data_IF_751003129569
#
_entry.id   IF_751003129569
#
_cell.length_a   1.000
_cell.length_b   1.000
_cell.length_c   1.000
_cell.angle_alpha   90.00
_cell.angle_beta   90.00
_cell.angle_gamma   90.00
#
_symmetry.space_group_name_H-M   'P 1'
#
loop_
_entity.id
_entity.type
_entity.pdbx_description
1 polymer ?
#
# COMPACT_ATOMS: atom_id res chain seq x y z
N UNK A 1 33.77 -57.89 -34.94
CA UNK A 1 33.71 -56.97 -33.67
C UNK A 1 33.35 -57.46 -32.68
N UNK A 2 33.45 -58.86 -31.80
CA UNK A 2 34.54 -58.90 -30.73
C UNK A 2 33.48 -58.42 -29.40
N UNK A 3 32.87 -59.32 -28.73
CA UNK A 3 33.02 -59.52 -27.50
C UNK A 3 32.79 -58.81 -26.38
N UNK A 4 31.84 -59.25 -25.47
CA UNK A 4 32.51 -60.17 -24.00
C UNK A 4 31.13 -59.74 -22.87
N UNK A 5 30.42 -60.59 -22.13
CA UNK A 5 30.54 -62.08 -21.91
C UNK A 5 30.15 -62.09 -20.17
N UNK A 6 30.02 -63.35 -20.55
CA UNK A 6 29.48 -64.31 -19.23
C UNK A 6 28.25 -63.50 -17.75
N UNK A 7 27.72 -64.23 -17.74
CA UNK A 7 27.09 -65.50 -16.72
C UNK A 7 27.80 -65.00 -14.94
N UNK A 8 27.38 -65.48 -14.05
CA UNK A 8 26.65 -66.69 -13.56
C UNK A 8 25.92 -66.23 -12.44
N UNK A 9 24.87 -67.03 -12.34
CA UNK A 9 23.98 -67.90 -11.51
C UNK A 9 24.21 -67.05 -10.02
N UNK A 10 22.69 -67.28 -8.67
CA UNK A 10 22.41 -68.68 -7.97
C UNK A 10 21.45 -68.11 -7.28
N UNK A 11 20.70 -69.83 -7.22
CA UNK A 11 19.59 -70.00 -6.23
C UNK A 11 19.31 -69.46 -4.97
N UNK A 12 18.18 -68.79 -4.66
CA UNK A 12 17.38 -70.07 -3.68
C UNK A 12 16.32 -69.89 -3.01
N UNK A 13 15.53 -70.74 -2.89
CA UNK A 13 14.03 -70.80 -2.41
C UNK A 13 13.92 -70.57 -0.92
N UNK A 14 12.47 -69.90 -0.69
CA UNK A 14 11.80 -70.57 0.43
C UNK A 14 10.33 -69.86 0.18
N UNK A 15 9.51 -71.03 0.44
CA UNK A 15 8.07 -70.51 0.56
C UNK A 15 7.78 -69.88 2.25
N UNK A 16 6.57 -69.10 2.06
CA UNK A 16 5.93 -69.14 3.32
C UNK A 16 4.95 -68.10 3.17
N UNK A 17 3.21 -68.47 4.07
CA UNK A 17 2.14 -68.07 3.88
C UNK A 17 2.24 -66.91 4.86
N UNK A 18 0.99 -66.13 4.67
CA UNK A 18 0.04 -65.64 5.72
C UNK A 18 -0.10 -63.68 5.91
N UNK A 19 -1.08 -63.35 5.71
CA UNK A 19 -1.89 -62.04 6.77
C UNK A 19 -1.51 -60.90 6.06
N UNK A 20 -3.19 -60.14 6.04
CA UNK A 20 -3.52 -59.28 5.37
C UNK A 20 -3.83 -58.44 6.48
N UNK A 21 -2.48 -57.36 6.97
CA UNK A 21 -2.75 -56.16 7.61
C UNK A 21 -2.55 -54.67 6.86
N UNK A 22 -3.39 -54.73 6.59
CA UNK A 22 -3.59 -52.95 6.21
C UNK A 22 -3.52 -52.03 7.49
N UNK A 23 -1.83 -51.69 7.69
CA UNK A 23 -1.98 -50.47 8.64
C UNK A 23 -2.49 -48.89 7.91
N UNK A 24 -3.54 -49.35 8.47
CA UNK A 24 -4.22 -48.07 8.45
C UNK A 24 -3.53 -47.04 8.80
N UNK A 25 -2.77 -45.85 8.13
CA UNK A 25 -1.96 -44.97 8.83
C UNK A 25 -2.88 -43.94 8.87
N UNK A 26 -3.52 -43.64 10.00
CA UNK A 26 -4.02 -42.71 10.56
C UNK A 26 -3.23 -41.52 10.48
N UNK A 27 -3.59 -40.80 9.06
CA UNK A 27 -2.59 -39.47 8.90
C UNK A 27 -3.29 -38.30 10.27
N UNK A 28 -2.39 -38.42 10.92
CA UNK A 28 -2.76 -36.71 12.26
C UNK A 28 -2.70 -35.80 11.35
N UNK A 29 -3.63 -35.29 11.66
CA UNK A 29 -4.12 -34.20 11.37
C UNK A 29 -3.35 -33.49 12.29
N UNK A 30 -2.11 -32.58 11.82
CA UNK A 30 -1.98 -31.65 12.87
C UNK A 30 -2.37 -30.35 12.54
N UNK A 31 -3.01 -30.08 13.50
CA UNK A 31 -4.04 -29.00 13.50
C UNK A 31 -2.78 -27.61 13.67
N UNK A 32 -1.76 -27.45 12.76
CA UNK A 32 -0.86 -26.48 12.54
C UNK A 32 -1.92 -24.91 12.26
N UNK A 33 -2.29 -24.38 13.15
CA UNK A 33 -2.39 -23.29 12.72
C UNK A 33 -1.53 -22.31 12.22
N UNK A 34 -1.29 -22.22 10.78
CA UNK A 34 -0.58 -21.52 10.28
C UNK A 34 -0.59 -19.74 10.31
N UNK A 35 -0.06 -19.27 11.81
CA UNK A 35 0.23 -18.11 12.32
C UNK A 35 0.99 -17.31 11.08
N UNK A 36 -0.10 -16.79 10.16
CA UNK A 36 0.48 -15.64 8.63
C UNK A 36 2.16 -15.24 9.37
N UNK A 37 2.87 -14.98 8.62
CA UNK A 37 3.92 -15.03 8.70
C UNK A 37 3.49 -13.19 8.67
N UNK A 38 4.25 -12.39 9.67
CA UNK A 38 4.29 -10.94 9.72
C UNK A 38 4.24 -10.74 7.93
N UNK A 39 3.61 -9.28 7.67
CA UNK A 39 4.02 -9.10 6.28
C UNK A 39 4.82 -7.83 6.57
N UNK A 40 6.03 -8.59 5.48
CA UNK A 40 7.30 -7.46 6.04
C UNK A 40 7.33 -7.33 4.63
N UNK A 41 7.38 -5.87 4.87
CA UNK A 41 7.58 -5.20 3.53
C UNK A 41 8.94 -4.32 3.46
N UNK A 42 9.80 -3.85 2.43
CA UNK A 42 10.78 -3.02 2.22
C UNK A 42 10.38 -1.67 3.05
N UNK A 43 11.63 -1.04 3.50
CA UNK A 43 11.58 0.40 4.32
C UNK A 43 12.85 0.92 4.33
N UNK A 44 13.09 2.15 4.48
CA UNK A 44 14.47 3.13 4.55
C UNK A 44 14.41 3.37 5.99
N UNK A 45 15.43 3.15 6.72
CA UNK A 45 15.50 3.38 8.48
C UNK A 45 16.95 4.16 8.45
N UNK A 46 16.74 5.43 8.82
CA UNK A 46 18.09 6.85 8.73
C UNK A 46 18.56 7.02 10.12
N UNK A 47 17.94 5.64 10.99
CA UNK A 47 18.36 5.80 12.29
C UNK A 47 17.50 6.35 13.54
N UNK A 48 16.62 7.03 12.96
CA UNK A 48 15.48 7.19 13.84
C UNK A 48 13.94 6.31 13.36
N UNK A 49 13.90 6.76 12.35
CA UNK A 49 12.40 6.57 11.96
C UNK A 49 12.52 5.68 10.68
N UNK A 50 11.55 4.87 10.25
CA UNK A 50 11.11 3.86 9.11
C UNK A 50 10.44 4.73 7.98
N UNK A 51 10.57 4.77 6.74
CA UNK A 51 10.37 5.20 5.72
C UNK A 51 9.56 4.40 4.85
N UNK A 52 8.45 4.60 4.21
CA UNK A 52 7.90 3.22 3.58
C UNK A 52 8.74 3.54 1.82
N UNK A 53 9.09 2.14 1.04
CA UNK A 53 9.86 2.52 -0.07
C UNK A 53 8.70 3.39 -1.31
N UNK A 54 8.80 4.40 -1.66
CA UNK A 54 7.87 5.30 -2.95
C UNK A 54 8.14 4.50 -4.10
N UNK A 55 7.05 4.53 -5.19
CA UNK A 55 7.28 4.29 -6.35
C UNK A 55 8.18 5.13 -7.08
N UNK A 56 8.49 4.55 -8.40
CA UNK A 56 9.65 5.35 -9.52
C UNK A 56 8.18 5.42 -10.46
N UNK A 57 7.10 5.24 -10.13
CA UNK A 57 6.14 6.10 -11.49
C UNK A 57 5.83 7.19 -11.06
N UNK A 58 6.50 7.52 -9.95
CA UNK A 58 5.60 9.47 -9.67
C UNK A 58 5.87 10.45 -10.42
N UNK A 59 5.27 10.83 -11.48
CA UNK A 59 4.84 12.15 -12.08
C UNK A 59 3.91 13.47 -10.91
N UNK A 60 4.92 14.40 -10.96
CA UNK A 60 4.33 15.48 -10.21
C UNK A 60 3.96 16.33 -10.84
N UNK A 61 3.78 16.56 -12.21
CA UNK A 61 2.50 17.37 -13.17
C UNK A 61 1.28 16.80 -13.27
N UNK A 62 1.35 14.77 -13.60
CA UNK A 62 0.10 14.33 -13.31
C UNK A 62 -0.54 14.04 -12.06
N UNK A 63 0.29 14.30 -11.17
CA UNK A 63 -0.26 14.18 -9.64
C UNK A 63 -1.15 15.50 -9.20
N UNK A 64 -0.89 16.78 -9.73
CA UNK A 64 -1.55 17.95 -9.39
C UNK A 64 -2.56 17.92 -9.56
N UNK A 65 -3.68 18.96 -9.18
CA UNK A 65 -5.19 18.85 -9.08
C UNK A 65 -5.77 18.00 -7.61
N UNK A 66 -7.12 17.69 -8.06
CA UNK A 66 -8.25 17.33 -6.70
C UNK A 66 -8.02 15.54 -7.00
N UNK A 67 -7.47 15.48 -5.70
CA UNK A 67 -7.76 13.61 -4.96
C UNK A 67 -8.54 13.77 -3.84
N UNK A 68 -9.62 12.75 -4.04
CA UNK A 68 -9.97 12.67 -2.98
C UNK A 68 -10.15 11.81 -2.12
N UNK A 69 -9.88 11.76 -0.73
CA UNK A 69 -9.81 10.65 0.19
C UNK A 69 -10.53 9.80 0.53
N UNK A 70 -10.82 8.50 -0.46
CA UNK A 70 -11.63 7.87 0.19
C UNK A 70 -11.65 6.47 0.76
N UNK A 71 -10.61 6.48 1.43
CA UNK A 71 -10.40 5.61 2.54
C UNK A 71 -9.07 6.18 3.40
N UNK A 72 -9.05 6.26 4.71
CA UNK A 72 -7.55 6.37 5.55
C UNK A 72 -7.41 6.25 6.83
N UNK A 73 -5.96 6.23 7.74
CA UNK A 73 -5.91 6.20 9.08
C UNK A 73 -6.97 7.08 9.79
N UNK A 74 -7.74 6.67 10.83
CA UNK A 74 -8.63 7.46 11.37
C UNK A 74 -7.57 8.86 12.43
N UNK A 75 -7.31 9.80 11.62
CA UNK A 75 -6.25 10.80 12.32
C UNK A 75 -7.76 11.74 13.00
N UNK A 76 -7.34 12.10 14.58
CA UNK A 76 -8.22 12.81 15.02
C UNK A 76 -8.41 14.56 14.41
N UNK A 77 -7.39 14.96 13.64
CA UNK A 77 -8.23 16.23 13.23
C UNK A 77 -9.21 16.03 11.70
N UNK A 78 -9.47 14.40 11.31
CA UNK A 78 -10.37 14.00 10.76
C UNK A 78 -11.15 13.65 11.16
N UNK A 79 -11.49 13.68 12.53
CA UNK A 79 -12.84 12.71 13.08
C UNK A 79 -14.01 13.19 12.80
N UNK A 80 -14.85 12.09 11.92
CA UNK A 80 -16.83 13.31 11.96
C UNK A 80 -16.25 13.63 10.58
N UNK A 81 -15.85 14.20 10.30
CA UNK A 81 -15.80 14.39 8.45
C UNK A 81 -15.88 13.45 7.20
N UNK A 82 -16.43 13.73 6.92
CA UNK A 82 -16.92 13.71 5.50
C UNK A 82 -16.23 14.36 3.82
N UNK A 83 -16.46 13.81 2.58
CA UNK A 83 -16.10 14.63 1.75
C UNK A 83 -14.95 15.04 1.39
N UNK A 84 -13.66 14.62 1.96
CA UNK A 84 -12.24 14.90 2.70
C UNK A 84 -11.75 14.81 0.93
N UNK A 85 -11.25 16.08 0.85
CA UNK A 85 -10.40 16.65 -0.66
C UNK A 85 -9.05 17.23 -0.06
N UNK A 86 -8.28 17.08 -1.05
CA UNK A 86 -6.75 17.75 -1.25
C UNK A 86 -6.91 18.04 -2.87
N UNK A 87 -6.73 19.31 -3.03
CA UNK A 87 -6.02 20.46 -4.23
C UNK A 87 -4.80 20.51 -4.01
N UNK A 88 -3.96 20.22 -5.31
CA UNK A 88 -2.58 20.18 -5.30
C UNK A 88 -2.46 21.58 -6.51
N UNK A 89 -1.45 22.14 -6.16
CA UNK A 89 -1.02 23.06 -7.85
C UNK A 89 0.45 23.53 -6.81
N UNK A 90 1.02 23.40 -8.30
CA UNK A 90 2.55 23.66 -8.13
C UNK A 90 2.61 25.19 -7.85
N UNK A 91 3.99 26.05 -7.12
CA UNK A 91 4.23 26.83 -6.85
C UNK A 91 5.37 27.14 -7.83
N UNK A 92 5.56 28.38 -7.83
CA UNK A 92 6.83 29.42 -8.56
C UNK A 92 8.05 28.85 -8.20
N UNK A 93 8.52 28.37 -7.01
CA UNK A 93 9.56 27.59 -6.38
C UNK A 93 10.11 26.41 -6.40
N UNK A 94 8.86 25.51 -7.21
CA UNK A 94 8.75 23.81 -7.16
C UNK A 94 8.38 23.37 -5.59
N UNK A 95 7.81 23.85 -4.89
CA UNK A 95 7.02 23.42 -3.86
C UNK A 95 5.79 23.28 -4.13
N UNK A 96 4.91 22.74 -3.83
CA UNK A 96 3.09 22.48 -4.09
C UNK A 96 2.54 22.73 -3.12
N UNK A 97 1.45 23.50 -3.26
CA UNK A 97 0.40 23.94 -2.61
C UNK A 97 -0.72 23.26 -2.31
N UNK A 98 -0.79 23.21 -1.00
CA UNK A 98 -1.93 21.63 -0.62
C UNK A 98 -2.96 22.52 -0.04
N UNK A 99 -4.60 22.28 -0.45
CA UNK A 99 -5.70 22.75 0.22
C UNK A 99 -6.20 21.64 0.38
N UNK A 100 -6.46 20.97 1.80
CA UNK A 100 -7.13 20.02 1.96
C UNK A 100 -8.48 20.98 2.62
N UNK A 101 -9.78 20.12 2.37
CA UNK A 101 -10.85 20.52 2.79
C UNK A 101 -11.80 19.25 3.33
N UNK A 102 -12.32 18.91 4.29
CA UNK A 102 -13.85 18.18 4.39
C UNK A 102 -14.86 18.83 4.68
N UNK A 103 -16.08 18.32 5.12
CA UNK A 103 -17.08 18.59 5.42
C UNK A 103 -17.81 18.08 6.84
N UNK A 104 -18.24 18.54 8.28
CA UNK A 104 -18.32 18.66 9.38
C UNK A 104 -19.65 19.53 9.53
N UNK A 105 -20.64 18.48 10.53
CA UNK A 105 -22.06 18.98 10.68
C UNK A 105 -22.33 20.33 9.57
N UNK A 106 -22.16 20.06 8.21
CA UNK A 106 -22.73 20.63 6.85
C UNK A 106 -21.97 22.17 6.71
N UNK A 107 -20.63 21.85 7.30
CA UNK A 107 -19.62 23.38 7.09
C UNK A 107 -18.45 22.56 6.50
N UNK A 108 -17.84 23.34 5.63
CA UNK A 108 -16.59 23.22 5.14
C UNK A 108 -15.53 23.67 6.19
N UNK A 109 -14.69 22.53 6.22
CA UNK A 109 -13.51 22.78 7.36
C UNK A 109 -12.52 22.66 6.39
N UNK A 110 -11.71 23.77 6.25
CA UNK A 110 -10.58 24.44 4.83
C UNK A 110 -9.41 24.07 5.78
N UNK A 111 -8.20 23.61 5.15
CA UNK A 111 -6.70 24.15 5.48
C UNK A 111 -5.53 23.85 4.54
N UNK A 112 -4.84 25.04 4.08
CA UNK A 112 -3.84 25.10 3.45
C UNK A 112 -2.09 24.98 4.05
N UNK A 113 -1.37 24.16 3.09
CA UNK A 113 -0.24 23.75 3.55
C UNK A 113 0.65 23.95 2.02
N UNK A 114 1.71 23.58 2.63
CA UNK A 114 2.67 23.02 1.32
C UNK A 114 3.76 22.04 1.30
N UNK A 115 3.27 21.26 0.59
CA UNK A 115 4.49 20.08 0.20
C UNK A 115 5.77 20.66 -0.93
N UNK A 116 7.22 20.25 0.15
CA UNK A 116 8.02 20.65 -0.05
C UNK A 116 9.02 19.11 -0.92
N UNK A 117 9.47 18.82 -2.17
CA UNK A 117 9.70 17.62 -2.08
C UNK A 117 11.17 17.70 -1.32
N UNK A 118 11.33 16.41 -0.93
CA UNK A 118 12.68 15.99 -0.76
C UNK A 118 14.16 15.97 -1.52
N UNK A 119 14.98 16.37 -0.84
CA UNK A 119 16.69 15.76 -2.19
C UNK A 119 16.10 14.65 -2.44
N UNK A 120 16.87 13.82 -3.86
CA UNK A 120 16.35 12.48 -4.47
C UNK A 120 18.14 11.91 -3.85
N UNK A 121 18.99 12.75 -3.28
CA UNK A 121 20.53 12.48 -2.35
C UNK A 121 20.22 12.23 -1.22
N UNK A 122 19.28 12.75 -0.41
CA UNK A 122 18.51 12.29 0.99
C UNK A 122 18.51 10.92 1.26
N UNK A 123 18.55 9.94 0.61
CA UNK A 123 17.98 8.44 0.61
C UNK A 123 16.57 8.23 1.20
N UNK A 124 15.41 9.23 0.96
CA UNK A 124 14.33 8.57 1.24
C UNK A 124 13.72 8.07 -0.69
N UNK A 125 14.03 8.33 -1.23
CA UNK A 125 13.29 8.13 -2.45
C UNK A 125 13.73 8.73 -3.82
N UNK A 126 13.60 9.05 -4.65
CA UNK A 126 14.22 9.69 -6.13
C UNK A 126 13.17 10.77 -6.50
N UNK A 127 11.94 10.10 -6.28
CA UNK A 127 10.54 10.97 -6.58
C UNK A 127 8.90 10.51 -5.39
N UNK A 128 8.22 11.17 -5.37
CA UNK A 128 7.01 10.74 -4.63
C UNK A 128 7.41 10.74 -3.28
N UNK A 129 8.02 11.76 -2.56
CA UNK A 129 8.57 11.50 -1.46
C UNK A 129 8.55 13.68 -0.73
N UNK A 130 7.90 14.10 -0.21
CA UNK A 130 7.44 15.36 0.35
C UNK A 130 7.83 15.05 2.13
N UNK A 131 7.54 16.95 2.14
CA UNK A 131 7.37 17.37 3.63
C UNK A 131 6.63 18.01 3.18
N UNK A 132 5.25 18.12 3.77
CA UNK A 132 4.01 18.17 4.36
C UNK A 132 4.12 19.08 5.32
N UNK A 133 3.58 20.30 5.56
CA UNK A 133 3.31 20.91 6.55
C UNK A 133 2.05 21.84 6.38
N UNK A 134 1.41 21.81 7.53
CA UNK A 134 0.62 23.13 7.71
C UNK A 134 0.61 23.97 8.73
N UNK A 135 0.02 25.30 8.47
CA UNK A 135 0.09 26.48 9.60
C UNK A 135 -0.45 25.83 10.99
N UNK A 136 0.54 26.33 12.40
CA UNK A 136 -0.10 25.82 13.32
C UNK A 136 0.30 24.13 14.01
N UNK A 137 0.88 23.43 13.37
CA UNK A 137 0.86 22.21 13.47
C UNK A 137 2.67 21.90 13.56
N UNK A 138 2.63 21.07 14.95
CA UNK A 138 4.28 20.50 15.28
C UNK A 138 5.12 20.40 14.15
N UNK A 139 6.11 20.51 13.89
CA UNK A 139 6.58 20.20 13.38
C UNK A 139 6.43 18.01 12.84
N UNK A 140 6.95 17.38 11.81
CA UNK A 140 6.80 15.88 12.22
C UNK A 140 7.86 15.48 13.03
N UNK A 141 7.89 14.41 13.38
CA UNK A 141 8.70 13.51 14.83
C UNK A 141 10.21 13.31 14.02
N UNK A 142 9.33 12.68 12.58
CA UNK A 142 10.24 12.16 11.76
C UNK A 142 11.45 13.43 10.69
N UNK A 143 12.97 13.32 10.85
CA UNK A 143 13.24 14.20 9.91
C UNK A 143 13.19 14.29 8.35
N UNK A 144 12.87 13.42 8.07
CA UNK A 144 12.28 13.14 6.83
C UNK A 144 11.30 13.08 6.13
N UNK A 145 10.50 12.67 5.19
CA UNK A 145 9.39 12.87 4.28
C UNK A 145 8.11 12.12 5.60
N UNK A 146 6.91 13.05 5.06
CA UNK A 146 5.91 12.12 6.29
C UNK A 146 4.84 12.22 5.21
N UNK A 147 5.31 12.36 3.74
CA UNK A 147 4.17 12.24 2.86
C UNK A 147 4.97 11.46 1.84
N UNK A 148 4.79 10.43 1.48
CA UNK A 148 5.41 9.12 0.76
C UNK A 148 4.56 8.64 -0.24
N UNK A 149 4.33 9.09 -1.61
CA UNK A 149 3.59 7.87 -2.33
C UNK A 149 3.83 6.58 -2.81
N UNK A 150 3.64 5.51 -2.06
CA UNK A 150 4.11 3.47 -2.14
C UNK A 150 3.70 3.50 -3.65
N UNK A 151 2.43 3.77 -3.95
CA UNK A 151 1.77 3.38 -5.56
C UNK A 151 0.67 4.08 -5.76
N UNK A 152 0.72 4.40 -7.34
CA UNK A 152 -0.20 4.99 -8.22
C UNK A 152 -0.18 4.26 -9.29
N UNK A 153 -1.88 3.94 -9.58
CA UNK A 153 -2.06 3.43 -10.81
C UNK A 153 -3.87 3.61 -10.96
N UNK A 154 -4.47 2.60 -12.15
CA UNK A 154 -5.87 3.01 -11.90
C UNK A 154 -6.35 1.37 -11.14
N UNK A 155 -7.66 1.20 -10.53
CA UNK A 155 -8.40 -0.04 -10.67
C UNK A 155 -8.86 -0.66 -11.70
N UNK A 156 -8.06 -1.39 -12.34
CA UNK A 156 -8.18 -2.94 -12.83
C UNK A 156 -7.43 -4.15 -12.79
N UNK A 157 -8.00 -5.10 -13.04
CA UNK A 157 -7.77 -6.56 -12.31
C UNK A 157 -6.13 -6.93 -13.93
N UNK A 158 -6.01 -6.04 -14.64
CA UNK A 158 -5.08 -6.40 -15.80
C UNK A 158 -3.59 -6.05 -14.83
N UNK A 159 -2.89 -6.81 -14.04
CA UNK A 159 -1.16 -6.93 -13.40
C UNK A 159 -0.16 -6.69 -14.67
N UNK A 160 -1.17 -6.04 -16.06
CA UNK A 160 -0.10 -5.44 -17.08
C UNK A 160 0.18 -4.21 -16.42
N UNK A 161 0.82 -3.54 -15.64
CA UNK A 161 1.60 -2.31 -15.29
C UNK A 161 2.21 -1.43 -16.19
N UNK A 162 1.30 -1.06 -17.06
CA UNK A 162 1.52 0.11 -17.84
C UNK A 162 1.52 1.27 -17.14
N UNK A 163 2.28 1.81 -17.22
CA UNK A 163 2.29 3.24 -16.95
C UNK A 163 0.79 4.25 -16.76
N UNK A 164 0.06 4.35 -15.55
CA UNK A 164 -0.69 4.72 -15.95
C UNK A 164 -0.95 6.46 -15.38
N UNK A 165 -1.02 7.33 -15.83
CA UNK A 165 -1.12 8.67 -15.44
C UNK A 165 -1.60 8.87 -14.64
N UNK A 166 -1.25 9.88 -13.93
CA UNK A 166 -1.84 10.28 -12.42
C UNK A 166 -2.74 11.37 -12.45
N UNK A 167 -3.34 11.53 -13.97
CA UNK A 167 -4.48 12.59 -14.07
C UNK A 167 -5.60 11.62 -14.45
N UNK A 168 -5.81 10.42 -14.96
CA UNK A 168 -6.95 9.66 -15.23
C UNK A 168 -8.21 9.57 -14.01
N UNK A 169 -9.03 10.33 -14.38
CA UNK A 169 -10.22 10.19 -13.65
C UNK A 169 -10.45 9.21 -12.69
N UNK A 170 -9.78 7.46 -13.08
CA UNK A 170 -9.71 6.70 -12.19
C UNK A 170 -8.45 5.86 -11.48
N UNK A 171 -7.54 6.97 -11.69
CA UNK A 171 -5.98 6.89 -10.58
C UNK A 171 -6.40 6.34 -9.13
N UNK A 172 -5.80 6.24 -8.79
CA UNK A 172 -5.68 5.86 -7.25
C UNK A 172 -4.38 5.72 -6.69
N UNK A 173 -3.92 6.73 -5.24
CA UNK A 173 -3.13 6.66 -4.87
C UNK A 173 -2.73 5.92 -3.10
N UNK A 174 -1.76 5.26 -2.91
CA UNK A 174 -1.55 4.89 -1.75
C UNK A 174 0.01 5.92 -1.43
N UNK A 175 -0.51 6.98 -0.22
CA UNK A 175 0.17 7.72 0.40
C UNK A 175 0.63 7.39 2.39
N UNK A 176 1.47 7.35 2.42
CA UNK A 176 1.93 6.53 3.67
C UNK A 176 2.55 7.80 4.43
N UNK A 177 2.49 8.24 5.76
CA UNK A 177 3.77 8.96 6.44
C UNK A 177 4.55 7.67 6.94
N UNK A 178 5.67 8.31 7.40
CA UNK A 178 7.00 8.32 8.13
C UNK A 178 6.31 7.26 9.33
N UNK A 179 6.91 5.61 9.59
CA UNK A 179 6.67 4.77 10.56
C UNK A 179 5.50 4.28 10.17
N UNK A 180 4.85 4.29 8.87
CA UNK A 180 3.59 3.53 8.74
C UNK A 180 2.12 4.00 9.61
N UNK A 181 2.59 4.86 9.81
CA UNK A 181 1.70 5.80 11.19
C UNK A 181 0.06 6.42 10.52
N UNK A 182 0.30 6.49 9.51
CA UNK A 182 -0.91 7.03 8.84
C UNK A 182 -0.91 6.90 7.22
N UNK A 183 -1.96 6.34 6.78
CA UNK A 183 -2.52 5.76 5.68
C UNK A 183 -3.31 6.93 5.05
N UNK A 184 -2.93 7.36 3.62
CA UNK A 184 -4.50 8.26 3.34
C UNK A 184 -4.32 7.59 1.53
N UNK A 185 -5.51 6.81 1.25
CA UNK A 185 -6.03 6.54 0.10
C UNK A 185 -6.77 7.55 -0.57
N UNK A 186 -5.85 7.35 -1.78
CA UNK A 186 -6.99 8.49 -2.64
C UNK A 186 -7.71 8.07 -3.90
N UNK A 187 -8.59 8.79 -4.18
CA UNK A 187 -8.87 8.84 -5.94
C UNK A 187 -9.48 9.74 -6.46
N UNK A 188 -8.92 9.92 -7.89
CA UNK A 188 -9.17 10.45 -8.74
C UNK A 188 -11.12 10.69 -8.87
N UNK A 189 -11.87 9.42 -8.62
CA UNK A 189 -13.06 9.43 -8.60
C UNK A 189 -13.46 9.36 -7.18
N UNK A 190 -14.33 10.47 -6.85
CA UNK A 190 -14.76 10.62 -5.46
C UNK A 190 -15.98 10.14 -5.23
N UNK A 191 -16.94 8.62 -6.02
CA UNK A 191 -17.74 7.67 -5.56
C UNK A 191 -16.82 6.39 -6.34
N UNK A 192 -15.40 6.02 -5.81
CA UNK A 192 -15.53 4.68 -7.00
C UNK A 192 -16.31 3.74 -5.97
N UNK A 193 -16.32 2.44 -6.97
CA UNK A 193 -16.40 0.91 -6.17
C UNK A 193 -16.13 0.64 -5.07
N UNK A 194 -16.63 0.27 -4.36
CA UNK A 194 -16.17 -0.47 -2.99
C UNK A 194 -15.05 -1.26 -3.23
N UNK A 195 -15.25 -1.94 -4.27
CA UNK A 195 -14.57 -3.32 -4.34
C UNK A 195 -12.96 -2.94 -4.83
N UNK A 196 -13.12 -1.96 -5.16
CA UNK A 196 -11.78 -0.93 -6.00
C UNK A 196 -11.10 -0.25 -4.64
N UNK A 197 -11.41 0.57 -3.44
CA UNK A 197 -11.03 1.18 -2.28
C UNK A 197 -10.63 -0.30 -1.91
N UNK A 198 -11.44 -1.28 -1.75
CA UNK A 198 -10.84 -2.79 -0.23
C UNK A 198 -9.58 -3.19 -1.18
N UNK A 199 -9.40 -3.58 -2.76
CA UNK A 199 -8.28 -3.85 -3.70
C UNK A 199 -7.11 -3.23 -3.30
N UNK A 200 -7.06 -1.81 -3.45
CA UNK A 200 -6.12 -1.15 -2.84
C UNK A 200 -5.77 -0.84 -1.98
N UNK A 201 -6.65 -1.14 -0.52
CA UNK A 201 -6.61 -1.36 0.59
C UNK A 201 -5.79 -2.61 0.87
N UNK A 202 -6.09 -3.34 0.08
CA UNK A 202 -5.25 -4.63 0.54
C UNK A 202 -3.99 -4.92 -0.20
N UNK A 203 -4.04 -3.71 -1.01
CA UNK A 203 -2.56 -3.70 -1.87
C UNK A 203 -1.66 -2.87 -0.79
N UNK A 204 -2.37 -1.81 -0.08
CA UNK A 204 -1.78 -0.97 1.01
C UNK A 204 -0.71 -1.75 2.18
N UNK A 205 -1.83 -2.94 2.60
CA UNK A 205 -1.53 -3.82 3.67
C UNK A 205 -0.34 -4.64 3.00
N UNK A 206 -0.61 -5.11 2.23
CA UNK A 206 0.68 -5.60 1.51
C UNK A 206 1.93 -4.70 1.85
N UNK A 207 1.81 -3.76 1.30
CA UNK A 207 2.91 -3.16 1.32
C UNK A 207 3.04 -2.19 2.68
N UNK A 208 2.57 -2.57 4.02
CA UNK A 208 3.19 -2.53 5.14
C UNK A 208 1.88 -1.28 5.76
N UNK A 209 0.74 -1.28 5.42
CA UNK A 209 -0.21 0.05 6.15
C UNK A 209 -0.64 -1.07 7.45
N UNK A 210 -0.92 -0.79 8.18
CA UNK A 210 -2.14 -0.85 9.13
C UNK A 210 -3.29 -0.79 9.34
N UNK A 211 -3.91 -1.61 8.82
CA UNK A 211 -5.87 -0.86 8.31
C UNK A 211 -6.67 -1.39 9.75
N UNK A 212 -6.45 -1.81 10.93
CA UNK A 212 -7.02 -1.85 12.15
C UNK A 212 -7.52 -0.55 12.16
N UNK A 213 -7.06 0.53 11.79
CA UNK A 213 -7.35 2.13 12.36
C UNK A 213 -7.54 2.62 10.86
N UNK A 214 -7.99 1.56 9.85
CA UNK A 214 -8.62 2.62 8.81
C UNK A 214 -10.01 2.47 8.16
N UNK A 215 -10.39 3.82 8.13
CA UNK A 215 -12.03 3.30 7.70
C UNK A 215 -12.04 4.38 5.95
N UNK A 216 -13.50 4.27 5.47
CA UNK A 216 -13.80 4.27 4.26
C UNK A 216 -14.53 6.06 4.88
N UNK A 217 -14.23 6.46 3.86
CA UNK A 217 -14.68 8.18 4.03
C UNK A 217 -16.01 8.43 3.47
N UNK A 218 -16.96 9.01 3.98
CA UNK A 218 -17.98 8.87 3.36
C UNK A 218 -18.11 10.57 2.21
N UNK A 219 -18.20 10.02 1.16
CA UNK A 219 -18.24 10.94 -0.04
C UNK A 219 -19.16 11.05 -0.94
N UNK A 220 -20.10 10.87 -0.50
CA UNK A 220 -21.58 10.86 -0.41
C UNK A 220 -22.26 12.15 -0.51
N UNK A 221 -23.56 13.02 -1.06
CA UNK A 221 -24.19 14.10 -0.80
C UNK A 221 -23.04 15.07 0.10
N UNK A 222 -22.16 15.34 -0.99
CA UNK A 222 -20.92 16.31 -0.76
C UNK A 222 -21.87 18.04 -1.39
N UNK A 223 -21.37 18.68 -0.91
CA UNK A 223 -21.63 20.29 -0.79
C UNK A 223 -20.89 21.10 -1.47
N UNK A 224 -19.40 20.70 -0.97
CA UNK A 224 -18.33 21.78 -1.26
C UNK A 224 -17.05 20.85 -1.88
N UNK A 225 -17.39 20.12 -3.02
CA UNK A 225 -16.28 19.11 -3.29
C UNK A 225 -16.35 19.48 -4.72
#
# INVERSE_FOLDING_TARGET
MITSGLLVASLAAAASASGPYRNLHKRQSSDHSTQAAPAVTGATYDGQCFYPKPTDDFVLDEYLGRWYQVAGTLAPFTAGCKCIVADYALNDNGTVNVQNGCELNGTRIPIEGTATPVSPYAGYGHVGVLRVQFPGQPGPDCPGPNYIVQDIGLSGDDDCHGKVAADDDNAFAIVQASNFTTLFLLSRNQNPPNASIEAWLERARKQGSNLDNVAVTDQTNCQFT
#
